data_IF_799411675875
#
_entry.id   IF_799411675875
#
_cell.length_a   1.000
_cell.length_b   1.000
_cell.length_c   1.000
_cell.angle_alpha   90.00
_cell.angle_beta   90.00
_cell.angle_gamma   90.00
#
_symmetry.space_group_name_H-M   'P 1'
#
loop_
_entity.id
_entity.type
_entity.pdbx_description
1 polymer ?
#
# COMPACT_ATOMS: atom_id res chain seq x y z
N UNK A 1 -8.00 10.89 35.59
CA UNK A 1 -6.67 11.24 34.92
C UNK A 1 -6.48 9.76 34.49
N UNK A 2 -6.91 8.66 34.18
CA UNK A 2 -7.03 7.22 33.97
C UNK A 2 -7.46 7.36 32.35
N UNK A 3 -8.09 8.15 31.95
CA UNK A 3 -8.56 7.92 30.40
C UNK A 3 -7.59 8.65 29.37
N UNK A 4 -6.99 9.55 30.62
CA UNK A 4 -5.25 10.27 29.52
C UNK A 4 -4.62 8.97 29.81
N UNK A 5 -4.46 8.63 30.37
CA UNK A 5 -3.15 7.37 30.56
C UNK A 5 -3.32 6.31 29.51
N UNK A 6 -4.65 6.04 29.41
CA UNK A 6 -5.12 4.88 28.40
C UNK A 6 -4.86 5.44 26.75
N UNK A 7 -5.83 6.86 26.75
CA UNK A 7 -5.73 7.10 25.51
C UNK A 7 -3.74 7.44 25.01
N UNK A 8 -2.56 7.73 26.76
CA UNK A 8 -1.47 8.19 25.66
C UNK A 8 -0.60 6.97 25.44
N UNK A 9 -1.16 5.47 26.04
CA UNK A 9 -0.73 4.66 26.00
C UNK A 9 -1.27 3.71 24.39
N UNK A 10 -2.25 4.23 24.39
CA UNK A 10 -2.49 4.08 22.81
C UNK A 10 -1.98 4.80 21.10
N UNK A 11 -1.49 6.18 21.93
CA UNK A 11 -0.69 6.78 20.90
C UNK A 11 0.84 6.61 20.72
N UNK A 12 1.22 5.88 21.97
CA UNK A 12 2.11 5.68 22.26
C UNK A 12 2.55 4.39 21.10
N UNK A 13 1.98 3.29 21.26
CA UNK A 13 1.47 2.41 20.43
C UNK A 13 1.35 2.99 18.62
N UNK A 14 0.44 3.69 18.52
CA UNK A 14 0.76 4.33 17.13
C UNK A 14 1.74 4.99 16.72
N UNK A 15 2.24 5.43 17.86
CA UNK A 15 3.52 6.23 16.81
C UNK A 15 4.60 5.22 16.96
N UNK A 16 5.15 3.86 17.29
CA UNK A 16 5.80 2.94 17.22
C UNK A 16 5.39 2.08 16.00
N UNK A 17 3.89 2.07 15.56
CA UNK A 17 3.30 1.90 14.16
C UNK A 17 3.89 2.69 12.90
N UNK A 18 4.99 2.13 12.30
CA UNK A 18 5.43 2.58 10.91
C UNK A 18 4.19 3.28 9.80
N UNK A 19 3.26 2.27 9.92
CA UNK A 19 2.38 3.34 8.77
C UNK A 19 1.59 4.16 9.19
N UNK A 20 1.11 4.35 10.57
CA UNK A 20 0.12 4.88 11.59
C UNK A 20 0.90 6.46 12.00
N UNK A 21 2.54 6.45 11.82
CA UNK A 21 3.42 7.58 12.53
C UNK A 21 2.52 9.01 12.46
N UNK A 22 2.63 8.95 11.05
CA UNK A 22 2.19 10.63 11.04
C UNK A 22 0.62 11.12 11.29
N UNK A 23 0.16 10.27 11.49
CA UNK A 23 -1.50 10.08 11.99
C UNK A 23 -1.15 10.17 13.38
N UNK A 24 -0.05 9.41 14.33
CA UNK A 24 0.30 9.68 15.79
C UNK A 24 0.77 11.35 15.98
N UNK A 25 1.61 11.50 15.17
CA UNK A 25 2.52 12.84 15.37
C UNK A 25 1.17 14.15 15.29
N UNK A 26 -0.02 13.99 14.51
CA UNK A 26 -0.66 15.06 14.36
C UNK A 26 -1.79 15.01 15.16
N UNK A 27 -2.03 13.74 15.83
CA UNK A 27 -2.70 12.86 16.94
C UNK A 27 -1.70 14.20 18.76
N UNK A 28 -0.82 13.66 18.46
CA UNK A 28 0.40 14.55 19.21
C UNK A 28 0.49 15.97 19.45
N UNK A 29 0.75 16.84 18.25
CA UNK A 29 0.19 18.12 18.13
C UNK A 29 -1.01 18.35 18.39
N UNK A 30 -1.92 17.94 17.86
CA UNK A 30 -3.48 18.08 18.68
C UNK A 30 -4.09 18.18 19.86
N UNK A 31 -3.05 16.73 20.57
CA UNK A 31 -2.46 16.99 22.16
C UNK A 31 -2.18 18.43 22.66
N UNK A 32 -0.98 18.61 22.17
CA UNK A 32 -0.22 19.68 23.03
C UNK A 32 -1.40 20.99 22.90
N UNK A 33 -1.49 21.56 21.74
CA UNK A 33 -2.52 22.46 21.32
C UNK A 33 -3.71 22.26 22.50
N UNK A 34 -4.78 21.14 22.23
CA UNK A 34 -5.67 20.89 23.36
C UNK A 34 -5.11 21.54 24.73
N UNK A 35 -3.72 21.25 25.31
CA UNK A 35 -3.56 21.10 26.74
C UNK A 35 -2.58 22.49 26.95
N UNK A 36 -2.27 23.23 25.77
CA UNK A 36 -2.01 24.73 25.90
C UNK A 36 -3.45 25.64 26.18
N UNK A 37 -4.25 25.20 25.16
CA UNK A 37 -5.71 25.80 25.14
C UNK A 37 -6.43 25.81 26.46
N UNK A 38 -6.43 24.23 27.10
CA UNK A 38 -6.91 24.02 28.83
C UNK A 38 -6.08 24.85 29.60
N UNK A 39 -4.61 25.24 29.58
CA UNK A 39 -3.97 25.59 30.35
C UNK A 39 -4.56 27.71 30.41
N UNK A 40 -4.74 28.08 29.06
CA UNK A 40 -5.36 29.28 28.92
C UNK A 40 -6.47 29.48 29.53
N UNK A 41 -7.07 28.77 29.74
CA UNK A 41 -8.64 28.75 30.79
C UNK A 41 -8.45 28.15 31.78
N UNK A 42 -6.98 28.15 32.63
CA UNK A 42 -6.91 27.92 34.12
C UNK A 42 -7.65 26.70 34.30
N UNK A 43 -8.12 25.91 33.12
CA UNK A 43 -9.33 24.54 33.49
C UNK A 43 -8.00 23.71 34.12
N UNK A 44 -6.56 23.17 34.10
CA UNK A 44 -6.23 22.14 33.74
C UNK A 44 -4.77 22.30 35.11
N UNK A 45 -4.42 23.34 35.21
CA UNK A 45 -3.25 23.45 36.46
C UNK A 45 -3.52 23.84 37.37
N UNK A 46 -4.52 24.19 38.22
CA UNK A 46 -5.24 24.69 39.57
C UNK A 46 -5.79 23.60 39.96
N UNK A 47 -6.85 22.58 39.43
CA UNK A 47 -7.60 22.28 39.95
C UNK A 47 -6.74 20.68 40.20
N UNK A 48 -5.82 20.50 39.62
CA UNK A 48 -5.45 18.90 39.51
C UNK A 48 -4.12 18.39 40.28
N UNK A 49 -4.58 17.54 41.51
CA UNK A 49 -3.15 17.37 41.80
C UNK A 49 -2.38 16.10 41.76
N UNK A 50 -1.17 16.47 40.42
CA UNK A 50 -0.55 15.47 39.49
C UNK A 50 0.14 14.18 40.64
N UNK A 51 0.12 14.57 42.05
CA UNK A 51 0.97 13.39 42.99
C UNK A 51 -0.20 12.14 43.50
N UNK A 52 -1.60 12.72 43.43
CA UNK A 52 -2.49 12.23 44.12
C UNK A 52 -3.13 11.10 42.85
N UNK A 53 -2.90 12.00 41.42
CA UNK A 53 -3.43 11.04 40.23
C UNK A 53 -2.75 10.45 39.63
N UNK A 54 -1.49 10.29 40.10
CA UNK A 54 -0.22 9.77 39.16
C UNK A 54 -0.58 7.99 39.17
N UNK A 55 -0.75 7.39 40.13
CA UNK A 55 -1.35 5.94 39.94
C UNK A 55 -2.46 5.54 38.95
N UNK A 56 -3.32 6.61 38.88
CA UNK A 56 -4.81 6.44 37.87
C UNK A 56 -4.25 6.71 36.17
N UNK A 57 -3.52 7.45 36.44
CA UNK A 57 -2.42 7.95 35.00
C UNK A 57 -2.20 6.45 34.61
N UNK A 58 -1.05 6.09 35.75
CA UNK A 58 0.11 5.17 35.12
C UNK A 58 -0.59 3.58 34.61
N UNK A 59 -1.64 3.88 35.58
CA UNK A 59 -2.67 2.51 35.27
C UNK A 59 -3.18 2.84 34.08
N UNK A 60 -3.96 3.89 33.62
CA UNK A 60 -4.61 3.67 32.46
C UNK A 60 -3.32 3.53 31.48
N UNK A 61 -2.05 4.04 31.56
CA UNK A 61 -0.90 4.06 30.25
C UNK A 61 -0.51 2.47 30.29
N UNK A 62 -0.55 2.00 31.16
CA UNK A 62 -0.66 0.22 31.40
C UNK A 62 -1.47 -0.81 30.84
N UNK A 63 -2.71 -0.33 30.75
CA UNK A 63 -3.59 -0.76 30.49
C UNK A 63 -3.88 -0.56 28.88
N UNK A 64 -3.75 0.55 28.83
CA UNK A 64 -3.65 1.00 27.34
C UNK A 64 -2.52 0.34 26.25
N UNK A 65 -1.31 0.50 26.94
CA UNK A 65 -0.47 -0.64 26.55
C UNK A 65 -0.99 -1.98 26.18
N UNK A 66 -1.26 -2.37 27.23
CA UNK A 66 -2.12 -3.45 27.46
C UNK A 66 -3.01 -4.01 26.34
N UNK A 67 -4.20 -3.47 26.05
CA UNK A 67 -5.09 -3.47 25.56
C UNK A 67 -4.47 -3.23 23.48
N UNK A 68 -3.97 -2.17 23.43
CA UNK A 68 -3.31 -1.75 21.93
C UNK A 68 -2.82 -2.99 21.45
N UNK A 69 -2.27 -3.85 21.95
CA UNK A 69 -0.99 -4.51 21.50
C UNK A 69 0.39 -5.12 21.89
N UNK A 70 0.86 -3.66 23.05
CA UNK A 70 2.30 -4.31 23.42
C UNK A 70 2.65 -4.86 24.04
N UNK A 71 1.97 -6.47 23.64
CA UNK A 71 2.43 -7.82 24.35
C UNK A 71 3.47 -7.45 23.16
N UNK A 72 2.84 -7.57 21.42
CA UNK A 72 3.39 -7.70 20.86
C UNK A 72 5.10 -7.28 20.42
N UNK A 73 5.27 -6.64 21.08
CA UNK A 73 6.59 -5.80 21.60
C UNK A 73 7.72 -6.52 22.54
N UNK A 74 7.36 -7.20 23.09
CA UNK A 74 7.75 -8.14 23.56
C UNK A 74 8.19 -9.75 22.75
N UNK A 75 7.35 -10.21 21.79
CA UNK A 75 7.60 -11.09 21.13
C UNK A 75 8.56 -11.20 20.34
N UNK A 76 9.68 -11.89 20.74
CA UNK A 76 11.16 -11.94 19.93
C UNK A 76 10.94 -12.12 18.55
N UNK A 77 10.98 -10.97 17.72
CA UNK A 77 11.07 -11.09 16.05
C UNK A 77 10.61 -11.97 15.38
N UNK A 78 9.48 -12.35 15.19
CA UNK A 78 9.27 -13.00 13.39
C UNK A 78 8.68 -11.83 12.87
N UNK A 79 9.39 -12.06 11.36
CA UNK A 79 8.96 -11.44 10.22
C UNK A 79 8.02 -10.65 9.97
N UNK A 80 6.82 -10.16 11.29
CA UNK A 80 5.55 -9.61 10.53
C UNK A 80 6.08 -8.11 10.99
N UNK A 81 5.04 -6.95 10.62
CA UNK A 81 5.15 -5.80 10.85
C UNK A 81 4.70 -5.48 12.15
N UNK A 82 4.95 -4.48 12.71
CA UNK A 82 4.37 -4.34 14.05
C UNK A 82 2.83 -3.37 14.30
N UNK A 83 1.91 -4.13 13.44
CA UNK A 83 0.68 -3.32 13.48
C UNK A 83 -0.35 -3.28 14.74
N UNK A 84 -0.38 -2.03 15.01
CA UNK A 84 -1.74 -1.97 16.17
C UNK A 84 -2.38 -1.44 15.93
N UNK A 85 -3.36 -2.40 15.04
CA UNK A 85 -4.89 -2.36 14.78
C UNK A 85 -5.79 -2.13 15.87
N UNK A 86 -5.53 -2.32 16.83
CA UNK A 86 -6.41 -2.06 18.42
C UNK A 86 -5.78 -0.57 19.34
N UNK A 87 -4.94 -0.44 18.77
CA UNK A 87 -4.49 1.27 19.55
C UNK A 87 -5.33 1.87 18.76
N UNK A 88 -4.88 2.40 17.16
CA UNK A 88 -5.78 2.81 16.21
C UNK A 88 -7.44 3.43 16.81
N UNK A 89 -8.14 1.94 16.54
CA UNK A 89 -9.36 1.65 17.17
C UNK A 89 -9.89 2.32 19.05
N UNK A 90 -8.81 1.72 19.50
CA UNK A 90 -8.84 2.52 20.82
C UNK A 90 -8.55 4.16 21.22
N UNK A 91 -8.56 4.59 20.34
CA UNK A 91 -8.14 6.09 19.95
C UNK A 91 -9.23 6.80 19.59
N UNK A 92 -10.11 6.11 18.49
CA UNK A 92 -10.76 6.39 17.42
C UNK A 92 -12.19 6.35 18.75
N UNK A 93 -12.63 5.54 19.57
CA UNK A 93 -13.52 4.51 20.34
C UNK A 93 -13.23 5.84 21.61
N UNK A 94 -12.17 6.23 21.70
CA UNK A 94 -12.27 7.53 23.29
C UNK A 94 -12.68 8.87 22.81
N UNK A 95 -11.81 9.14 21.76
CA UNK A 95 -12.19 9.96 21.09
C UNK A 95 -13.71 10.74 20.59
N UNK A 96 -14.33 9.28 19.80
CA UNK A 96 -15.61 9.32 19.77
C UNK A 96 -16.23 9.56 21.23
N UNK A 97 -15.92 9.05 22.51
CA UNK A 97 -16.89 8.84 23.42
C UNK A 97 -16.69 10.31 23.76
N UNK A 98 -15.66 10.83 23.67
CA UNK A 98 -15.25 12.33 24.57
C UNK A 98 -16.54 13.22 23.80
N UNK A 99 -16.31 13.18 22.17
CA UNK A 99 -17.09 14.01 21.53
C UNK A 99 -18.72 13.68 21.86
N UNK A 100 -18.95 12.33 22.29
CA UNK A 100 -20.32 12.17 22.26
C UNK A 100 -20.85 12.37 23.51
N UNK A 101 -20.09 12.44 24.65
CA UNK A 101 -20.46 12.79 26.01
C UNK A 101 -20.00 14.21 26.19
N UNK A 102 -19.40 15.53 25.36
CA UNK A 102 -19.47 16.77 25.32
C UNK A 102 -20.53 17.46 24.76
N UNK A 103 -21.37 16.37 23.28
CA UNK A 103 -22.69 16.86 23.08
C UNK A 103 -23.35 16.91 24.02
N UNK A 104 -23.67 15.51 24.82
CA UNK A 104 -24.24 15.48 26.11
C UNK A 104 -24.96 16.72 26.85
N UNK A 105 -23.35 16.40 27.24
CA UNK A 105 -23.43 17.65 28.36
C UNK A 105 -23.23 19.11 28.18
N UNK A 106 -23.30 19.30 26.74
CA UNK A 106 -23.56 20.63 26.40
C UNK A 106 -25.13 20.95 26.34
N UNK A 107 -26.04 19.31 25.57
CA UNK A 107 -27.45 19.95 25.89
C UNK A 107 -28.48 19.68 27.22
N UNK A 108 -27.91 19.07 27.59
CA UNK A 108 -28.99 18.73 29.14
C UNK A 108 -27.99 19.36 30.26
N UNK A 109 -29.11 20.62 30.37
CA UNK A 109 -29.38 21.33 31.59
C UNK A 109 -29.96 20.86 33.04
N UNK A 110 -28.34 20.35 33.67
CA UNK A 110 -28.80 20.29 35.33
C UNK A 110 -29.59 21.39 35.99
N UNK A 111 -30.28 20.72 37.17
CA UNK A 111 -30.83 21.93 37.85
C UNK A 111 -30.06 22.38 39.04
N UNK A 112 -29.82 23.87 39.44
CA UNK A 112 -29.41 24.21 40.16
C UNK A 112 -29.34 23.73 41.76
N UNK A 113 -28.40 22.89 41.93
CA UNK A 113 -28.68 22.92 43.42
C UNK A 113 -28.39 23.70 44.76
N UNK A 114 -27.84 24.35 44.36
CA UNK A 114 -27.11 25.57 45.10
C UNK A 114 -27.36 27.22 44.53
N UNK A 115 -27.88 28.10 45.18
CA UNK A 115 -27.88 29.51 44.96
C UNK A 115 -27.35 29.90 45.80
N UNK A 116 -26.23 31.18 45.09
CA UNK A 116 -25.25 31.47 45.87
C UNK A 116 -25.24 33.28 46.27
N UNK A 117 -26.05 33.66 46.98
CA UNK A 117 -26.57 34.57 47.81
C UNK A 117 -25.66 35.70 48.07
N UNK A 118 -26.23 36.78 48.65
CA UNK A 118 -24.99 37.76 49.30
C UNK A 118 -24.59 37.25 50.67
N UNK A 119 -26.18 36.28 50.88
CA UNK A 119 -26.38 36.16 53.06
C UNK A 119 -25.54 34.89 52.80
N UNK A 120 -25.28 34.35 51.63
CA UNK A 120 -24.64 32.56 51.70
C UNK A 120 -25.19 31.83 51.24
N UNK A 121 -24.67 30.82 51.02
CA UNK A 121 -24.99 29.36 50.70
C UNK A 121 -26.14 28.69 50.90
N UNK A 122 -27.67 29.50 50.03
CA UNK A 122 -29.09 28.69 50.44
C UNK A 122 -28.98 27.61 49.37
N UNK A 123 -29.63 26.14 49.95
CA UNK A 123 -29.96 25.19 48.85
C UNK A 123 -31.09 25.86 48.45
N UNK A 124 -30.99 26.39 47.36
CA UNK A 124 -32.25 26.43 46.42
C UNK A 124 -33.23 25.36 46.18
N UNK A 125 -34.37 26.13 46.72
CA UNK A 125 -35.51 25.83 46.79
C UNK A 125 -36.15 24.88 45.54
N UNK A 126 -35.88 23.54 45.49
CA UNK A 126 -36.37 23.31 43.98
C UNK A 126 -37.18 23.51 43.15
N UNK A 127 -36.70 24.30 42.54
CA UNK A 127 -38.03 24.89 41.56
C UNK A 127 -37.83 23.37 40.37
N UNK A 128 -39.46 22.88 40.40
CA UNK A 128 -39.83 22.09 39.64
C UNK A 128 -39.44 21.85 38.25
N UNK A 129 -38.59 22.58 37.90
CA UNK A 129 -37.73 22.47 36.32
C UNK A 129 -36.91 21.41 36.78
N UNK A 130 -37.00 20.08 36.39
CA UNK A 130 -36.50 18.99 36.15
C UNK A 130 -35.37 18.95 35.40
N UNK A 131 -34.88 18.01 34.96
CA UNK A 131 -33.83 17.83 33.82
C UNK A 131 -34.13 18.66 32.41
N UNK A 132 -33.50 19.89 31.96
CA UNK A 132 -33.81 20.59 31.28
C UNK A 132 -32.78 20.11 29.62
N UNK A 133 -33.50 19.91 28.47
CA UNK A 133 -32.57 20.27 27.12
C UNK A 133 -32.44 21.31 26.29
N UNK A 134 -31.29 21.60 26.30
CA UNK A 134 -31.31 22.75 25.54
C UNK A 134 -31.35 22.70 24.20
N UNK A 135 -32.10 23.38 23.46
CA UNK A 135 -32.50 22.87 21.98
C UNK A 135 -32.23 24.03 21.42
N UNK A 136 -31.32 24.76 21.95
CA UNK A 136 -30.57 25.46 20.92
C UNK A 136 -29.08 25.12 20.21
N UNK A 137 -29.34 25.08 18.63
CA UNK A 137 -28.25 25.10 18.09
C UNK A 137 -28.04 23.45 18.09
N UNK A 138 -28.76 22.49 18.53
CA UNK A 138 -28.93 21.26 18.62
C UNK A 138 -28.78 20.65 16.98
N UNK A 139 -29.27 20.96 15.91
CA UNK A 139 -29.14 20.18 14.80
C UNK A 139 -28.05 20.75 14.40
N UNK A 140 -27.13 21.83 14.59
CA UNK A 140 -25.87 22.34 14.03
C UNK A 140 -24.94 21.71 14.75
N UNK A 141 -24.62 21.32 15.81
CA UNK A 141 -24.03 20.54 17.07
C UNK A 141 -24.10 19.25 16.28
N UNK A 142 -25.27 18.39 16.06
CA UNK A 142 -25.50 17.13 15.81
C UNK A 142 -24.47 16.81 14.31
N UNK A 143 -25.22 18.05 13.29
CA UNK A 143 -24.08 17.74 12.08
C UNK A 143 -22.91 17.74 12.30
N UNK A 144 -22.38 19.14 12.99
CA UNK A 144 -20.64 19.22 13.17
C UNK A 144 -19.72 18.38 13.94
N UNK A 145 -20.45 17.45 15.27
CA UNK A 145 -19.89 16.35 15.52
C UNK A 145 -19.92 15.49 14.57
N UNK A 146 -21.12 15.00 14.27
CA UNK A 146 -21.50 13.96 13.19
C UNK A 146 -20.49 13.84 12.16
N UNK A 147 -19.73 15.10 11.41
CA UNK A 147 -19.11 15.47 10.60
C UNK A 147 -17.42 15.37 10.95
N UNK A 148 -17.51 15.59 11.98
CA UNK A 148 -15.82 15.64 12.68
C UNK A 148 -15.89 14.10 13.11
N UNK A 149 -16.34 12.91 14.00
CA UNK A 149 -16.71 11.74 13.71
C UNK A 149 -16.50 10.62 12.76
N UNK A 150 -17.15 11.21 11.33
CA UNK A 150 -16.66 10.67 9.94
C UNK A 150 -15.34 11.23 9.42
N UNK A 151 -14.83 12.49 9.70
CA UNK A 151 -13.37 13.23 9.31
C UNK A 151 -12.47 12.02 10.39
N UNK A 152 -12.44 11.88 10.96
CA UNK A 152 -12.09 11.12 13.05
C UNK A 152 -11.86 9.44 12.26
N UNK A 153 -12.97 8.77 11.94
CA UNK A 153 -12.79 7.83 11.35
C UNK A 153 -11.98 7.20 10.25
N UNK A 154 -12.48 8.44 8.94
CA UNK A 154 -11.37 8.24 7.92
C UNK A 154 -10.09 8.53 8.02
N UNK A 155 -9.62 9.38 8.93
CA UNK A 155 -8.29 9.50 9.37
C UNK A 155 -7.88 8.39 10.33
N UNK A 156 -8.11 7.63 11.07
CA UNK A 156 -7.77 6.57 12.02
C UNK A 156 -7.86 5.21 11.01
N UNK A 157 -8.73 5.20 9.63
CA UNK A 157 -8.95 3.84 9.33
C UNK A 157 -8.02 3.65 7.64
N UNK A 158 -7.61 5.21 7.20
CA UNK A 158 -6.96 5.24 6.13
C UNK A 158 -6.04 4.37 6.16
N UNK A 159 -5.71 3.58 5.13
CA UNK A 159 -4.54 2.78 4.97
C UNK A 159 -4.51 2.80 3.46
N UNK A 160 -3.53 3.84 2.90
CA UNK A 160 -3.38 3.69 1.22
C UNK A 160 -3.07 2.27 1.31
N UNK A 161 -3.88 2.17 -0.09
CA UNK A 161 -3.33 0.52 -0.51
C UNK A 161 -3.59 1.32 -2.27
N UNK A 162 -3.04 0.52 -3.05
CA UNK A 162 -2.86 0.63 -4.15
C UNK A 162 -2.20 -0.75 -5.37
N UNK A 163 -2.85 -1.10 -5.69
CA UNK A 163 -2.63 -2.43 -6.75
C UNK A 163 -2.50 -2.14 -8.09
N UNK A 164 -1.48 -3.32 -8.44
CA UNK A 164 -1.02 -3.18 -9.73
C UNK A 164 -1.28 -4.36 -10.28
N UNK A 165 -1.85 -4.79 -11.43
CA UNK A 165 -2.14 -5.89 -12.05
C UNK A 165 -0.95 -5.88 -13.14
N UNK A 166 -0.26 -6.92 -13.53
CA UNK A 166 0.43 -7.22 -14.42
C UNK A 166 -0.06 -8.64 -15.14
N UNK A 167 -0.08 -7.60 -16.76
CA UNK A 167 -0.55 -8.70 -18.00
C UNK A 167 0.81 -8.40 -18.84
N UNK A 168 0.57 -10.09 -19.61
CA UNK A 168 1.56 -10.13 -20.30
C UNK A 168 1.50 -11.17 -21.45
N UNK A 169 1.88 -11.23 -22.71
CA UNK A 169 1.64 -12.25 -23.70
C UNK A 169 2.15 -13.49 -23.22
N UNK A 170 2.42 -14.85 -24.32
CA UNK A 170 2.72 -16.08 -23.31
C UNK A 170 4.50 -15.96 -23.59
N UNK A 171 5.05 -15.88 -22.52
CA UNK A 171 6.42 -16.01 -22.47
C UNK A 171 6.70 -14.49 -22.88
N UNK A 172 6.12 -13.65 -22.35
CA UNK A 172 6.94 -12.40 -21.77
C UNK A 172 7.91 -12.04 -20.58
N UNK A 173 7.80 -13.23 -20.06
CA UNK A 173 8.63 -12.80 -18.98
C UNK A 173 7.76 -12.24 -17.59
N UNK A 174 6.66 -12.64 -17.26
CA UNK A 174 5.89 -12.80 -16.06
C UNK A 174 6.11 -12.73 -15.09
N UNK A 175 6.47 -14.33 -14.61
CA UNK A 175 6.67 -14.84 -13.58
C UNK A 175 8.27 -14.34 -13.24
N UNK A 176 9.38 -13.85 -13.85
CA UNK A 176 10.04 -13.20 -14.03
C UNK A 176 10.31 -11.95 -13.86
N UNK A 177 9.31 -11.05 -13.92
CA UNK A 177 8.90 -9.59 -13.81
C UNK A 177 8.88 -9.83 -12.07
N UNK A 178 7.83 -10.42 -11.94
CA UNK A 178 7.40 -10.28 -10.32
C UNK A 178 8.90 -10.79 -9.60
N UNK A 179 9.43 -12.00 -9.83
CA UNK A 179 10.33 -12.52 -8.81
C UNK A 179 11.65 -11.09 -8.97
N UNK A 180 11.75 -10.62 -10.17
CA UNK A 180 12.87 -9.39 -10.21
C UNK A 180 12.16 -8.23 -9.41
N UNK A 181 10.91 -7.58 -9.38
CA UNK A 181 10.55 -6.68 -8.31
C UNK A 181 10.37 -7.01 -7.51
N UNK A 182 10.26 -8.63 -6.91
CA UNK A 182 10.35 -8.73 -5.22
C UNK A 182 11.82 -9.10 -4.71
N UNK A 183 12.92 -9.43 -5.73
CA UNK A 183 14.05 -9.29 -5.47
C UNK A 183 14.70 -8.04 -5.03
N UNK A 184 14.43 -7.44 -5.63
CA UNK A 184 14.63 -5.57 -5.74
C UNK A 184 13.88 -4.84 -4.48
N UNK A 185 12.40 -5.19 -4.26
CA UNK A 185 12.02 -4.84 -3.18
C UNK A 185 12.36 -5.21 -1.78
N UNK A 186 12.84 -6.58 -1.87
CA UNK A 186 13.84 -7.56 -0.70
C UNK A 186 14.57 -6.51 -0.36
N UNK A 187 15.96 -5.75 -1.42
CA UNK A 187 17.10 -5.68 -0.80
C UNK A 187 16.59 -3.92 -0.37
N UNK A 188 15.48 -3.27 -1.02
CA UNK A 188 14.96 -2.28 -0.96
C UNK A 188 15.43 -1.91 0.78
N UNK A 189 13.80 -3.05 1.22
CA UNK A 189 13.57 -3.40 2.56
C UNK A 189 14.86 -3.44 3.89
N UNK A 190 15.76 -4.43 3.29
CA UNK A 190 16.68 -4.98 4.17
C UNK A 190 17.51 -3.38 4.36
N UNK A 191 17.13 -2.64 3.14
CA UNK A 191 18.64 -1.17 3.67
C UNK A 191 17.61 -0.03 4.27
N UNK A 192 16.27 -0.62 4.26
CA UNK A 192 15.18 0.23 5.05
C UNK A 192 14.94 -0.08 6.22
N UNK A 193 14.93 1.51 7.37
CA UNK A 193 14.77 0.71 8.79
C UNK A 193 12.85 0.47 9.11
N UNK A 194 12.15 0.02 7.74
CA UNK A 194 11.16 -0.18 8.55
C UNK A 194 10.92 -1.96 7.89
N UNK A 195 10.55 -2.52 8.85
CA UNK A 195 10.85 -3.90 8.74
C UNK A 195 9.11 -4.44 8.46
N UNK A 196 9.04 -3.84 7.45
CA UNK A 196 7.32 -4.44 6.42
C UNK A 196 7.76 -5.53 5.69
N UNK A 197 6.84 -6.61 6.19
CA UNK A 197 7.22 -8.04 5.03
C UNK A 197 6.43 -8.11 4.04
N UNK A 198 7.13 -8.45 3.24
CA UNK A 198 7.13 -8.32 1.77
C UNK A 198 5.07 -9.29 1.23
N UNK A 199 5.00 -10.44 1.85
CA UNK A 199 3.86 -11.08 1.68
C UNK A 199 3.89 -11.84 0.62
N UNK A 200 4.92 -12.45 0.07
CA UNK A 200 5.01 -13.21 -1.18
C UNK A 200 4.30 -13.86 -1.05
N UNK A 201 3.12 -14.37 -2.31
CA UNK A 201 2.68 -15.83 -2.43
C UNK A 201 3.58 -16.99 -2.42
N UNK A 202 2.92 -18.39 -1.66
CA UNK A 202 3.39 -19.71 -1.93
C UNK A 202 4.53 -19.78 -3.23
N UNK A 203 3.38 -19.57 -3.99
CA UNK A 203 3.67 -19.61 -5.65
C UNK A 203 5.32 -18.96 -5.96
N UNK A 204 5.34 -17.84 -5.35
CA UNK A 204 6.17 -16.78 -5.32
C UNK A 204 7.53 -17.44 -4.92
N UNK A 205 7.13 -17.54 -3.75
CA UNK A 205 8.37 -18.72 -2.88
C UNK A 205 8.94 -19.79 -3.50
N UNK A 206 8.07 -20.46 -4.10
CA UNK A 206 8.43 -21.37 -4.45
C UNK A 206 9.31 -21.37 -5.76
N UNK A 207 9.36 -20.77 -6.79
CA UNK A 207 9.61 -19.99 -7.70
C UNK A 207 10.92 -19.55 -7.83
N UNK A 208 11.15 -18.63 -6.17
CA UNK A 208 12.85 -17.89 -5.57
C UNK A 208 13.38 -19.03 -5.09
N UNK A 209 12.96 -20.10 -4.76
CA UNK A 209 13.91 -21.67 -3.97
C UNK A 209 14.21 -22.35 -5.35
N UNK A 210 13.45 -22.57 -6.74
CA UNK A 210 13.71 -22.58 -7.44
C UNK A 210 15.05 -22.14 -8.23
N UNK A 211 14.85 -21.00 -8.63
CA UNK A 211 15.83 -19.39 -9.13
C UNK A 211 17.01 -20.07 -8.37
N UNK A 212 17.32 -20.13 -7.23
CA UNK A 212 18.10 -20.16 -6.08
C UNK A 212 19.09 -21.17 -6.52
N UNK A 213 19.00 -22.46 -6.79
CA UNK A 213 19.30 -23.78 -6.77
C UNK A 213 20.84 -23.27 -7.68
N UNK A 214 21.82 -23.67 -7.02
CA UNK A 214 23.40 -23.24 -7.96
C UNK A 214 23.25 -24.08 -9.35
N UNK A 215 22.59 -25.00 -9.65
CA UNK A 215 22.24 -25.84 -10.92
C UNK A 215 21.61 -25.44 -11.86
N UNK A 216 20.41 -24.58 -11.30
CA UNK A 216 19.74 -23.71 -12.15
C UNK A 216 20.38 -22.86 -13.23
N UNK A 217 20.34 -23.11 -14.82
CA UNK A 217 20.76 -22.77 -15.98
C UNK A 217 19.83 -21.48 -15.94
N UNK A 218 18.31 -21.70 -16.02
CA UNK A 218 17.51 -20.63 -16.31
C UNK A 218 16.20 -21.54 -16.08
N UNK A 219 16.15 -22.86 -15.38
CA UNK A 219 14.82 -23.51 -15.27
C UNK A 219 13.86 -22.75 -14.72
N UNK A 220 13.30 -21.95 -14.95
CA UNK A 220 11.71 -21.41 -14.91
C UNK A 220 11.20 -22.46 -15.72
N UNK A 221 10.07 -23.92 -15.06
CA UNK A 221 9.91 -24.48 -16.52
C UNK A 221 8.32 -23.52 -16.70
N UNK A 222 8.30 -23.14 -17.96
CA UNK A 222 6.74 -22.82 -18.68
C UNK A 222 5.43 -23.46 -17.46
N UNK A 223 4.88 -22.93 -17.44
CA UNK A 223 3.98 -23.48 -15.49
C UNK A 223 3.34 -24.75 -17.07
N UNK A 224 2.60 -25.66 -16.45
CA UNK A 224 2.20 -26.82 -17.08
C UNK A 224 1.03 -26.83 -17.41
N UNK A 225 0.36 -27.22 -18.69
CA UNK A 225 -1.07 -27.24 -19.19
C UNK A 225 -1.97 -27.57 -17.87
N UNK A 226 -2.53 -26.27 -17.42
CA UNK A 226 -3.43 -26.41 -16.67
C UNK A 226 -3.31 -26.30 -15.04
N UNK A 227 -1.91 -25.77 -14.32
CA UNK A 227 -1.56 -25.06 -13.67
C UNK A 227 -1.81 -23.95 -13.35
N UNK A 228 -2.20 -22.99 -12.86
CA UNK A 228 -2.98 -21.46 -12.08
C UNK A 228 -1.70 -20.77 -11.61
N UNK A 229 -0.85 -20.69 -11.53
CA UNK A 229 0.16 -20.05 -10.47
C UNK A 229 -0.26 -18.34 -10.49
N UNK A 230 -0.58 -18.23 -8.83
CA UNK A 230 -1.03 -16.92 -8.37
C UNK A 230 -0.08 -15.85 -7.75
N UNK A 231 0.99 -15.35 -8.60
CA UNK A 231 2.09 -14.70 -7.94
C UNK A 231 1.72 -12.90 -7.77
N UNK A 232 2.03 -12.96 -6.20
CA UNK A 232 1.97 -11.77 -5.77
C UNK A 232 2.93 -11.44 -4.82
N UNK A 233 3.36 -10.18 -4.00
CA UNK A 233 4.00 -9.94 -3.29
C UNK A 233 3.11 -8.23 -3.15
N UNK A 234 3.62 -8.23 -1.65
CA UNK A 234 3.49 -6.37 -1.21
C UNK A 234 4.60 -5.50 -1.21
N UNK A 235 4.45 -4.37 -0.73
CA UNK A 235 5.52 -3.66 -0.34
C UNK A 235 5.37 -2.27 -0.02
N UNK A 236 5.77 -1.26 0.78
CA UNK A 236 5.41 -0.37 1.48
C UNK A 236 6.67 1.05 0.77
N UNK A 237 5.66 1.52 -0.32
CA UNK A 237 6.43 2.80 -0.25
C UNK A 237 6.19 4.31 0.34
N UNK A 238 7.12 4.95 0.54
CA UNK A 238 6.66 6.77 0.76
C UNK A 238 6.79 6.54 2.49
N UNK A 239 7.94 7.94 2.99
CA UNK A 239 8.71 7.99 4.15
C UNK A 239 7.26 8.77 4.99
N UNK A 240 6.49 9.65 4.29
CA UNK A 240 5.47 10.66 5.11
C UNK A 240 4.12 10.10 5.21
N UNK A 241 3.62 9.59 4.07
CA UNK A 241 2.40 8.58 3.67
C UNK A 241 2.70 7.33 3.14
N UNK A 242 3.13 6.53 4.20
CA UNK A 242 3.23 5.78 3.42
C UNK A 242 2.26 4.83 2.87
N UNK A 243 2.06 4.13 1.52
CA UNK A 243 1.18 3.27 0.93
C UNK A 243 1.94 2.01 0.48
N UNK A 244 1.06 0.69 0.90
CA UNK A 244 1.20 -0.65 0.42
C UNK A 244 0.88 -0.68 -0.55
N UNK A 245 1.84 -0.95 -1.49
CA UNK A 245 1.98 -1.21 -3.19
C UNK A 245 1.80 -2.78 -3.10
N UNK A 246 0.16 -3.43 -3.88
CA UNK A 246 0.18 -5.13 -4.28
C UNK A 246 0.87 -4.96 -5.59
N UNK A 247 1.54 -6.12 -5.79
CA UNK A 247 1.89 -6.42 -7.31
C UNK A 247 1.13 -7.86 -7.26
N UNK A 248 0.56 -7.84 -8.11
CA UNK A 248 -0.04 -9.48 -8.87
C UNK A 248 0.03 -9.44 -10.51
N UNK A 249 -0.12 -10.86 -10.58
CA UNK A 249 -0.11 -11.79 -11.64
C UNK A 249 -0.70 -13.03 -11.79
N UNK A 250 -1.15 -13.08 -12.61
CA UNK A 250 -1.96 -15.21 -12.61
C UNK A 250 -0.79 -15.53 -13.93
N UNK A 251 0.20 -16.68 -13.53
CA UNK A 251 0.42 -17.10 -14.73
C UNK A 251 -0.83 -18.12 -15.54
N UNK A 252 -0.65 -17.74 -16.91
CA UNK A 252 -1.81 -18.06 -17.88
C UNK A 252 -1.24 -18.46 -19.17
N UNK A 253 -1.42 -19.25 -19.58
CA UNK A 253 -1.20 -19.67 -21.41
C UNK A 253 -2.34 -18.60 -22.31
N UNK A 254 -0.91 -18.19 -23.50
CA UNK A 254 -1.45 -17.43 -23.85
C UNK A 254 -3.31 -16.91 -24.42
N UNK A 255 -3.90 -18.22 -24.85
CA UNK A 255 -5.21 -18.36 -25.38
C UNK A 255 -6.36 -17.49 -24.02
N UNK A 256 -5.81 -17.59 -22.89
CA UNK A 256 -6.68 -16.31 -21.83
C UNK A 256 -6.71 -15.12 -22.28
N UNK A 257 -5.72 -14.51 -22.51
CA UNK A 257 -5.31 -12.95 -23.09
C UNK A 257 -6.44 -12.59 -23.73
N UNK A 258 -6.36 -14.14 -25.23
CA UNK A 258 -7.38 -13.40 -26.65
C UNK A 258 -8.57 -13.47 -25.73
N UNK A 259 -9.44 -13.97 -24.56
CA UNK A 259 -10.60 -13.97 -24.05
C UNK A 259 -11.05 -13.26 -23.19
N UNK A 260 -10.09 -12.33 -22.71
CA UNK A 260 -10.36 -11.57 -21.44
C UNK A 260 -10.81 -10.26 -21.93
N UNK A 261 -10.94 -9.66 -23.10
CA UNK A 261 -12.22 -8.91 -23.53
C UNK A 261 -13.65 -9.04 -23.55
N UNK A 262 -13.60 -10.55 -24.06
CA UNK A 262 -14.97 -10.88 -23.97
C UNK A 262 -15.54 -11.40 -22.86
N UNK A 263 -14.96 -11.84 -21.88
CA UNK A 263 -15.06 -12.50 -20.39
C UNK A 263 -15.55 -11.27 -19.55
N UNK A 264 -14.47 -9.93 -19.39
CA UNK A 264 -14.42 -8.61 -19.14
C UNK A 264 -15.84 -7.89 -19.45
N UNK A 265 -16.36 -8.10 -20.67
CA UNK A 265 -17.56 -7.81 -21.33
C UNK A 265 -18.92 -8.53 -20.83
N UNK A 266 -18.86 -9.77 -20.68
CA UNK A 266 -19.83 -10.95 -20.09
C UNK A 266 -20.43 -11.03 -21.23
N UNK A 267 -19.27 -10.98 -22.72
CA UNK A 267 -20.29 -11.79 -23.67
C UNK A 267 -19.81 -12.85 -24.02
N UNK A 268 -19.33 -13.78 -23.17
CA UNK A 268 -18.84 -15.12 -23.01
C UNK A 268 -20.19 -16.18 -22.51
N UNK A 269 -20.40 -16.88 -23.33
CA UNK A 269 -21.14 -17.81 -22.47
C UNK A 269 -20.65 -18.27 -20.94
N UNK A 270 -21.93 -18.00 -19.81
CA UNK A 270 -20.82 -18.50 -18.15
C UNK A 270 -20.46 -19.74 -18.44
N UNK A 271 -20.67 -21.09 -18.75
CA UNK A 271 -19.98 -22.55 -19.53
C UNK A 271 -18.71 -22.44 -19.98
N UNK A 272 -18.25 -21.46 -20.43
CA UNK A 272 -16.86 -20.72 -21.50
C UNK A 272 -16.15 -20.14 -19.87
N UNK A 273 -16.53 -20.00 -19.19
CA UNK A 273 -15.92 -18.89 -18.05
C UNK A 273 -15.16 -20.11 -16.68
N UNK A 274 -13.77 -20.38 -16.81
CA UNK A 274 -13.08 -20.74 -16.15
C UNK A 274 -12.60 -19.96 -14.89
N UNK A 275 -12.32 -20.48 -13.94
CA UNK A 275 -11.65 -20.28 -12.49
C UNK A 275 -10.61 -19.51 -12.35
N UNK A 276 -9.77 -19.97 -14.22
CA UNK A 276 -8.49 -18.71 -14.32
C UNK A 276 -8.83 -17.41 -14.90
N UNK A 277 -9.89 -17.73 -16.13
CA UNK A 277 -9.81 -16.61 -16.35
C UNK A 277 -11.44 -15.48 -15.78
N UNK A 278 -11.71 -16.10 -14.80
CA UNK A 278 -12.85 -15.15 -14.19
C UNK A 278 -11.42 -14.42 -12.88
N UNK A 279 -10.32 -15.17 -12.58
CA UNK A 279 -9.38 -14.77 -11.70
C UNK A 279 -8.83 -13.64 -12.53
N UNK A 280 -8.54 -13.52 -13.47
CA UNK A 280 -8.05 -12.50 -14.89
C UNK A 280 -9.01 -11.54 -14.95
N UNK A 281 -10.22 -11.52 -15.22
CA UNK A 281 -11.27 -10.35 -15.01
C UNK A 281 -11.24 -9.67 -13.46
N UNK A 282 -11.34 -10.69 -12.51
CA UNK A 282 -11.03 -9.83 -11.27
C UNK A 282 -9.74 -8.83 -11.29
N UNK A 283 -8.75 -9.69 -11.40
CA UNK A 283 -7.61 -8.89 -11.51
C UNK A 283 -7.65 -7.91 -12.24
N UNK A 284 -7.87 -7.67 -13.38
CA UNK A 284 -8.20 -6.09 -14.30
C UNK A 284 -9.24 -5.29 -13.35
N UNK A 285 -10.09 -5.94 -13.15
CA UNK A 285 -11.23 -4.84 -12.60
C UNK A 285 -10.85 -4.06 -11.14
N UNK A 286 -10.54 -4.81 -10.42
CA UNK A 286 -9.80 -4.96 -9.31
C UNK A 286 -8.77 -3.92 -9.12
N UNK A 287 -7.90 -3.77 -10.22
CA UNK A 287 -6.40 -2.98 -10.15
C UNK A 287 -7.08 -1.17 -10.42
N UNK A 288 -5.76 -0.91 -9.84
CA UNK A 288 -5.64 0.75 -9.59
C UNK A 288 -4.94 0.60 -11.08
N UNK A 289 -3.83 0.20 -11.43
CA UNK A 289 -3.32 0.17 -12.61
C UNK A 289 -2.88 -1.29 -13.38
N UNK A 290 -2.62 -1.28 -14.09
CA UNK A 290 -2.41 -2.37 -15.23
C UNK A 290 -0.81 -2.33 -15.86
N UNK A 291 0.15 -2.81 -15.59
CA UNK A 291 1.27 -3.28 -15.95
C UNK A 291 1.42 -3.91 -17.56
N UNK A 292 1.89 -3.48 -18.35
CA UNK A 292 1.81 -4.27 -19.47
C UNK A 292 2.95 -4.56 -20.23
N UNK A 293 3.36 -5.80 -20.22
CA UNK A 293 4.50 -6.08 -20.50
C UNK A 293 4.89 -6.41 -21.81
N UNK A 294 5.97 -5.80 -22.65
CA UNK A 294 6.60 -5.75 -23.66
C UNK A 294 7.71 -6.59 -23.97
N UNK A 295 7.22 -7.98 -24.53
CA UNK A 295 8.82 -8.71 -24.78
C UNK A 295 9.83 -8.20 -25.59
N UNK A 296 10.98 -7.97 -25.36
CA UNK A 296 11.69 -7.11 -26.45
C UNK A 296 12.47 -8.17 -27.00
N UNK A 297 12.79 -9.47 -26.61
CA UNK A 297 13.31 -10.77 -27.20
C UNK A 297 12.40 -10.99 -28.56
N UNK A 298 11.27 -10.97 -28.21
CA UNK A 298 10.34 -11.37 -29.43
C UNK A 298 10.50 -9.75 -30.40
N UNK A 299 10.55 -8.64 -30.24
CA UNK A 299 10.80 -7.64 -30.68
C UNK A 299 11.85 -7.53 -32.09
N UNK A 300 12.79 -8.10 -31.20
CA UNK A 300 14.42 -7.87 -31.72
C UNK A 300 14.32 -9.45 -32.78
N UNK A 301 13.63 -10.25 -32.28
CA UNK A 301 13.58 -11.57 -33.37
C UNK A 301 12.41 -11.31 -34.31
N UNK A 302 12.14 -10.39 -35.04
CA UNK A 302 10.93 -9.52 -35.66
C UNK A 302 9.27 -10.57 -35.67
N UNK A 303 9.21 -11.20 -34.41
CA UNK A 303 8.31 -11.76 -34.01
C UNK A 303 6.69 -11.33 -33.85
N UNK A 304 5.81 -11.36 -33.94
CA UNK A 304 4.97 -10.82 -32.98
C UNK A 304 4.70 -10.54 -31.87
N UNK A 305 4.47 -9.24 -31.24
CA UNK A 305 4.53 -9.19 -29.83
C UNK A 305 3.59 -9.78 -29.38
N UNK A 306 2.04 -9.91 -30.21
CA UNK A 306 1.02 -10.60 -29.09
C UNK A 306 0.15 -9.57 -28.31
N UNK A 307 0.01 -8.11 -28.76
CA UNK A 307 -0.18 -7.16 -27.49
C UNK A 307 -1.63 -6.21 -28.34
N UNK A 308 -2.09 -7.13 -29.36
CA UNK A 308 -3.28 -6.79 -30.23
C UNK A 308 -4.97 -6.45 -29.15
N UNK A 309 -4.61 -7.51 -28.12
CA UNK A 309 -5.65 -7.91 -27.11
C UNK A 309 -5.54 -6.74 -25.82
N UNK A 310 -4.41 -5.96 -25.90
CA UNK A 310 -4.14 -4.91 -24.99
C UNK A 310 -5.26 -3.26 -25.56
N UNK A 311 -5.42 -3.19 -26.32
CA UNK A 311 -6.07 -2.20 -27.00
C UNK A 311 -7.70 -2.44 -26.21
N UNK A 312 -7.92 -3.61 -26.90
CA UNK A 312 -9.43 -3.99 -26.22
C UNK A 312 -9.90 -4.30 -24.89
N UNK A 313 -8.57 -4.76 -23.52
CA UNK A 313 -8.90 -4.59 -22.57
C UNK A 313 -8.74 -3.02 -22.20
N UNK A 314 -7.92 -2.33 -22.56
CA UNK A 314 -7.39 -0.72 -21.90
C UNK A 314 -9.19 0.13 -21.91
N UNK A 315 -9.74 -0.40 -23.55
CA UNK A 315 -11.01 0.44 -23.60
C UNK A 315 -12.17 -0.01 -22.59
N UNK A 316 -12.16 -1.31 -22.30
CA UNK A 316 -12.91 -2.17 -21.38
C UNK A 316 -12.60 -1.54 -19.61
N UNK A 317 -11.28 -1.51 -19.29
CA UNK A 317 -10.53 -1.01 -18.14
C UNK A 317 -10.95 0.47 -17.94
N UNK A 318 -12.09 1.01 -18.04
CA UNK A 318 -12.25 2.56 -18.10
C UNK A 318 -11.53 3.02 -16.51
N UNK A 319 -10.86 4.48 -16.53
CA UNK A 319 -10.13 4.93 -15.80
C UNK A 319 -9.27 4.35 -14.71
N UNK A 320 -8.28 2.54 -15.39
CA UNK A 320 -7.53 2.33 -14.92
C UNK A 320 -5.90 2.81 -15.16
N UNK A 321 -5.43 3.49 -14.69
CA UNK A 321 -3.86 3.79 -14.58
C UNK A 321 -2.88 2.64 -15.51
N UNK A 322 -1.66 2.76 -16.81
CA UNK A 322 -1.43 1.87 -17.32
C UNK A 322 0.04 2.50 -17.37
N UNK A 323 1.10 1.11 -16.98
CA UNK A 323 2.36 1.73 -16.93
C UNK A 323 3.09 0.35 -18.23
N UNK A 324 3.91 0.79 -18.98
CA UNK A 324 4.45 0.00 -20.20
C UNK A 324 5.65 -0.62 -19.76
N UNK A 325 6.08 -1.98 -19.51
CA UNK A 325 7.33 -2.33 -19.50
C UNK A 325 7.92 -2.88 -20.72
N UNK A 326 8.87 -3.27 -20.49
CA UNK A 326 9.76 -3.57 -21.61
C UNK A 326 10.65 -4.99 -21.37
N UNK A 327 10.47 -5.71 -21.20
CA UNK A 327 11.41 -7.51 -20.29
C UNK A 327 12.03 -7.83 -21.54
N UNK A 328 13.14 -8.57 -20.73
CA UNK A 328 14.54 -9.06 -21.48
C UNK A 328 14.92 -7.76 -22.33
N UNK A 329 15.10 -7.05 -21.66
CA UNK A 329 15.85 -5.66 -21.81
C UNK A 329 17.71 -5.71 -22.54
N UNK A 330 17.86 -7.41 -21.66
CA UNK A 330 19.28 -7.29 -21.82
C UNK A 330 19.63 -7.51 -23.37
N UNK A 331 18.83 -8.15 -24.22
CA UNK A 331 19.03 -8.49 -25.69
C UNK A 331 19.38 -7.13 -26.50
N UNK A 332 18.84 -5.91 -25.84
CA UNK A 332 19.34 -5.01 -26.77
C UNK A 332 20.21 -4.08 -25.48
N UNK A 333 20.70 -4.55 -24.71
CA UNK A 333 22.30 -3.98 -23.68
C UNK A 333 23.00 -4.02 -24.38
N UNK A 334 23.48 -5.29 -25.22
CA UNK A 334 24.38 -5.32 -25.76
C UNK A 334 24.37 -4.32 -27.18
N UNK A 335 24.00 -4.07 -28.03
CA UNK A 335 23.49 -2.86 -28.87
C UNK A 335 23.77 -1.91 -28.62
N UNK A 336 23.22 -1.43 -27.57
CA UNK A 336 23.52 -0.01 -26.64
C UNK A 336 24.60 -0.07 -26.68
N UNK A 337 25.22 -0.64 -26.29
CA UNK A 337 26.80 -1.06 -25.69
C UNK A 337 27.75 -0.51 -27.00
N UNK A 338 27.32 -1.72 -28.25
CA UNK A 338 28.06 -1.33 -29.27
C UNK A 338 27.78 -0.19 -29.83
N UNK A 339 26.58 0.52 -30.22
CA UNK A 339 26.37 2.05 -30.70
C UNK A 339 26.75 3.19 -29.71
N UNK A 340 26.50 3.62 -28.72
CA UNK A 340 26.37 3.85 -28.04
C UNK A 340 28.38 4.28 -27.05
N UNK A 341 28.76 2.94 -26.98
CA UNK A 341 29.63 2.85 -26.09
C UNK A 341 29.62 2.92 -24.70
N UNK A 342 28.09 3.21 -24.20
CA UNK A 342 27.68 2.91 -22.77
C UNK A 342 27.36 2.01 -22.20
N UNK A 343 27.45 1.31 -20.77
CA UNK A 343 26.78 0.20 -20.14
C UNK A 343 25.41 0.41 -19.64
N UNK A 344 24.52 -0.28 -20.30
CA UNK A 344 22.95 0.12 -19.86
C UNK A 344 22.53 0.09 -18.27
N UNK A 345 23.57 -0.72 -17.66
CA UNK A 345 23.29 -1.02 -16.41
C UNK A 345 23.64 0.27 -15.45
N UNK A 346 24.59 1.49 -16.34
CA UNK A 346 24.92 3.13 -15.26
C UNK A 346 24.19 3.37 -16.10
N UNK A 347 23.71 3.79 -17.42
CA UNK A 347 23.29 5.04 -17.82
C UNK A 347 22.36 4.38 -18.32
N UNK A 348 20.96 4.12 -17.35
CA UNK A 348 19.37 3.96 -17.20
C UNK A 348 18.86 4.76 -18.11
N UNK A 349 18.78 5.53 -17.87
CA UNK A 349 18.26 7.21 -18.58
C UNK A 349 18.60 6.82 -20.00
N UNK A 350 19.45 7.46 -20.62
CA UNK A 350 19.95 6.88 -21.99
C UNK A 350 19.29 5.72 -22.62
N UNK A 351 19.53 4.12 -21.84
CA UNK A 351 18.98 3.26 -22.02
C UNK A 351 17.86 3.02 -22.78
N UNK A 352 17.39 3.99 -21.68
CA UNK A 352 15.72 3.87 -21.52
C UNK A 352 15.67 4.84 -22.68
N UNK A 353 15.55 5.93 -23.23
CA UNK A 353 15.69 6.48 -24.39
C UNK A 353 15.97 5.86 -25.40
N UNK A 354 16.83 5.03 -25.28
CA UNK A 354 17.46 4.34 -26.50
C UNK A 354 16.17 2.91 -27.08
N UNK A 355 15.42 2.67 -26.27
CA UNK A 355 14.77 1.39 -26.17
C UNK A 355 13.45 1.99 -26.80
N UNK A 356 12.75 3.57 -25.70
CA UNK A 356 11.58 4.39 -26.37
C UNK A 356 11.77 4.50 -27.70
N UNK A 357 12.91 4.91 -28.41
CA UNK A 357 13.27 5.28 -29.61
C UNK A 357 13.29 3.75 -30.48
N UNK A 358 14.05 3.07 -30.16
CA UNK A 358 13.25 1.43 -31.05
C UNK A 358 12.47 1.13 -31.17
N UNK A 359 11.40 0.92 -29.91
CA UNK A 359 9.78 0.79 -29.93
C UNK A 359 9.29 1.25 -30.83
N UNK A 360 9.75 2.94 -30.93
CA UNK A 360 8.31 3.80 -31.51
C UNK A 360 8.57 3.30 -33.22
N UNK A 361 9.34 2.81 -33.28
CA UNK A 361 9.72 2.04 -35.25
C UNK A 361 8.22 1.21 -34.91
N UNK A 362 8.03 0.52 -34.29
CA UNK A 362 6.62 -0.11 -34.57
C UNK A 362 5.52 0.29 -34.61
N UNK A 363 4.71 0.70 -35.78
CA UNK A 363 3.26 1.01 -35.79
C UNK A 363 2.78 0.49 -34.37
N UNK A 364 2.61 -0.79 -33.98
CA UNK A 364 1.49 -1.34 -32.94
C UNK A 364 2.13 -0.77 -31.97
N UNK A 365 3.26 -0.82 -31.65
CA UNK A 365 3.65 -0.31 -29.78
C UNK A 365 3.62 1.19 -29.97
N UNK A 366 3.90 2.29 -30.76
CA UNK A 366 3.55 3.54 -31.40
C UNK A 366 1.73 3.67 -31.03
N UNK A 367 1.09 3.03 -31.30
CA UNK A 367 -0.45 3.12 -31.02
C UNK A 367 -0.90 2.90 -29.94
N UNK A 368 -0.28 1.65 -29.23
CA UNK A 368 -0.62 1.51 -27.38
C UNK A 368 0.06 2.84 -26.58
N UNK A 369 1.24 3.50 -27.22
CA UNK A 369 1.51 4.42 -26.55
C UNK A 369 0.73 5.95 -26.68
N UNK A 370 0.21 5.67 -27.31
CA UNK A 370 -0.62 6.90 -27.64
C UNK A 370 -2.16 6.56 -27.36
N UNK A 371 -2.62 5.41 -27.04
CA UNK A 371 -3.47 4.62 -26.30
C UNK A 371 -3.50 4.98 -24.94
N UNK A 372 -2.18 4.71 -24.09
CA UNK A 372 -1.96 5.16 -22.92
C UNK A 372 -1.02 6.27 -22.25
N UNK A 373 -2.13 7.69 -23.44
CA UNK A 373 -1.65 9.29 -22.95
C UNK A 373 0.12 9.19 -23.22
N UNK A 374 0.87 8.61 -23.87
CA UNK A 374 2.34 8.87 -24.18
C UNK A 374 2.78 8.19 -23.17
N UNK A 375 2.56 7.39 -22.59
CA UNK A 375 3.42 6.76 -21.12
C UNK A 375 4.54 6.18 -21.73
N UNK A 376 6.06 6.69 -21.12
CA UNK A 376 6.78 5.79 -21.74
C UNK A 376 7.09 4.46 -20.85
N UNK A 377 8.14 3.80 -21.56
CA UNK A 377 7.93 2.53 -22.04
C UNK A 377 9.30 1.90 -20.69
N UNK A 378 9.34 1.46 -19.62
CA UNK A 378 10.24 1.10 -18.75
C UNK A 378 11.21 0.13 -18.84
N UNK A 379 12.48 0.12 -19.20
CA UNK A 379 12.93 -1.35 -19.68
C UNK A 379 13.34 -2.25 -18.14
N UNK A 380 13.33 -3.10 -18.26
CA UNK A 380 13.90 -4.48 -17.10
C UNK A 380 14.37 -5.55 -17.34
N UNK A 381 15.59 -5.94 -16.71
CA UNK A 381 16.12 -7.19 -17.17
C UNK A 381 16.82 -7.73 -16.25
N UNK A 382 17.77 -9.23 -16.33
CA UNK A 382 18.29 -9.66 -15.94
C UNK A 382 19.31 -9.47 -16.29
N UNK A 383 21.01 -8.91 -15.75
CA UNK A 383 22.59 -9.16 -16.14
C UNK A 383 22.60 -10.41 -16.16
N UNK A 384 22.67 -10.71 -17.89
CA UNK A 384 22.80 -12.30 -18.41
C UNK A 384 24.36 -12.07 -19.10
N UNK A 385 25.05 -13.46 -18.59
CA UNK A 385 26.54 -13.84 -19.44
C UNK A 385 26.10 -14.87 -20.28
N UNK A 386 26.85 -14.84 -21.58
CA UNK A 386 26.75 -16.47 -22.58
C UNK A 386 27.33 -17.52 -21.91
N UNK A 387 27.42 -18.73 -21.71
CA UNK A 387 27.84 -20.15 -21.25
C UNK A 387 28.94 -20.68 -21.86
N UNK A 388 29.42 -21.45 -22.27
CA UNK A 388 30.15 -22.11 -22.96
C UNK A 388 29.21 -22.98 -23.85
N UNK A 389 27.88 -23.14 -23.72
CA UNK A 389 26.31 -23.98 -24.53
C UNK A 389 26.14 -22.64 -25.56
N UNK A 390 26.49 -21.07 -25.41
CA UNK A 390 26.18 -20.50 -25.97
C UNK A 390 24.34 -20.02 -25.57
N UNK A 391 24.02 -20.35 -24.28
CA UNK A 391 22.67 -19.71 -23.34
C UNK A 391 22.98 -19.04 -22.45
N UNK A 392 22.28 -17.62 -22.59
CA UNK A 392 22.27 -16.65 -21.28
C UNK A 392 21.73 -17.20 -20.00
N UNK A 393 22.71 -16.82 -19.49
CA UNK A 393 22.67 -17.42 -17.87
C UNK A 393 22.95 -16.18 -17.12
N UNK A 394 22.03 -15.97 -15.81
CA UNK A 394 21.98 -15.21 -14.83
C UNK A 394 23.15 -14.75 -14.28
N UNK A 395 23.93 -13.81 -14.32
CA UNK A 395 25.29 -13.11 -13.23
C UNK A 395 24.42 -13.05 -12.19
N UNK A 396 25.28 -13.66 -11.02
CA UNK A 396 24.83 -13.76 -9.78
C UNK A 396 25.98 -12.70 -8.91
N UNK A 397 25.19 -11.96 -7.87
CA UNK A 397 26.33 -11.36 -6.97
C UNK A 397 27.56 -12.22 -6.21
N UNK A 398 28.06 -11.52 -5.02
CA UNK A 398 28.89 -12.38 -3.86
C UNK A 398 27.57 -12.61 -2.76
N UNK A 399 26.41 -12.36 -3.11
CA UNK A 399 25.08 -13.11 -1.89
C UNK A 399 24.67 -13.98 -2.98
N UNK A 400 24.93 -14.21 -3.83
CA UNK A 400 24.50 -15.34 -4.77
C UNK A 400 23.28 -14.99 -5.31
N UNK A 401 22.59 -14.11 -5.78
CA UNK A 401 21.24 -13.13 -5.44
C UNK A 401 21.33 -12.93 -6.85
N UNK A 402 20.52 -12.99 -8.19
CA UNK A 402 20.61 -12.86 -9.28
C UNK A 402 20.44 -11.28 -9.48
N UNK A 403 21.46 -10.50 -10.47
CA UNK A 403 21.60 -8.97 -10.72
C UNK A 403 20.15 -8.62 -11.30
N UNK A 404 19.46 -7.42 -11.07
CA UNK A 404 18.51 -7.26 -11.78
C UNK A 404 18.83 -5.63 -11.75
N UNK A 405 18.00 -4.95 -13.26
CA UNK A 405 18.66 -3.89 -13.65
C UNK A 405 17.07 -3.29 -14.25
N UNK A 406 16.42 -2.04 -13.84
CA UNK A 406 15.53 -1.11 -13.97
C UNK A 406 14.04 -1.28 -13.07
N UNK A 407 14.40 -2.34 -12.37
CA UNK A 407 12.76 -3.00 -11.21
C UNK A 407 13.06 -1.87 -9.96
N UNK A 408 14.61 -1.15 -9.55
CA UNK A 408 14.54 -0.03 -8.89
C UNK A 408 13.71 1.02 -8.97
N UNK A 409 13.89 1.60 -10.16
CA UNK A 409 13.26 2.75 -10.97
C UNK A 409 11.73 2.24 -10.92
N UNK A 410 11.19 1.46 -11.46
CA UNK A 410 10.16 0.53 -11.71
C UNK A 410 9.14 0.82 -9.97
N UNK A 411 10.09 0.29 -9.41
CA UNK A 411 8.97 0.03 -7.78
C UNK A 411 8.95 1.47 -7.30
N UNK A 412 10.09 2.41 -8.15
CA UNK A 412 10.16 4.12 -7.23
C UNK A 412 9.47 4.75 -8.19
N UNK A 413 8.72 3.96 -9.45
CA UNK A 413 7.99 4.73 -10.16
C UNK A 413 6.18 3.93 -9.95
N UNK A 414 5.70 3.01 -9.34
CA UNK A 414 4.67 2.26 -9.16
C UNK A 414 4.35 2.96 -7.81
N UNK A 415 5.38 3.73 -6.53
CA UNK A 415 5.51 3.96 -5.44
C UNK A 415 4.88 5.64 -5.67
N UNK A 416 5.11 6.58 -6.82
CA UNK A 416 4.54 7.53 -6.83
C UNK A 416 3.43 7.70 -7.68
N UNK A 417 2.89 6.38 -8.36
CA UNK A 417 1.60 6.43 -9.20
C UNK A 417 0.49 6.06 -8.18
N UNK A 418 0.75 5.44 -6.40
CA UNK A 418 -0.19 5.19 -6.10
C UNK A 418 -0.18 6.45 -5.07
#
# INVERSE_FOLDING_TARGET
>A
MAFLGLFLGFLVLMTLDPKKRVQATLLWLGMLISLVGLLSLNLFLVEINFISEAPWFIGGLIIGLGIGGGRKLFQVQTADALEFRRASLGIFCILVLIVVAAFFEYHIQYPELFTVTQDGIQTATASSEGIGIETAGIFKNMLVSGLFIFVLAQFVTYDAEHDFFILGPRASGKSLFLIGAYLEALEQTSNSSSNTPLNPSNDLVDMIQELDRPESEWIIEATGRGEVNVLSFQYVHGRVFPTNIGLQSIDYAGEYLNRLPDAITGTLPDDSVDATLERLVDGVEEADTLVLLLDLERFMNDEPLEITEYFDILRQANNTGVILVATKADVMAEEFREERGLEAHRYQEEFREYINQRLRGSQQVESLIQETAGTEIYPVYYQTKVNENGDRVPIRDDTNSVMTVGFDELLDLFGRRS
#
